data_IF_135463998238
#
_entry.id   IF_135463998238
#
_cell.length_a   1.000
_cell.length_b   1.000
_cell.length_c   1.000
_cell.angle_alpha   90.00
_cell.angle_beta   90.00
_cell.angle_gamma   90.00
#
_symmetry.space_group_name_H-M   'P 1'
#
loop_
_entity.id
_entity.type
_entity.pdbx_description
1 polymer ?
#
# COMPACT_ATOMS: atom_id res chain seq x y z
N UNK A 1 -23.54 6.80 5.02
CA UNK A 1 -24.54 7.27 2.95
C UNK A 1 -23.20 7.62 2.40
N UNK A 2 -23.29 7.41 0.98
CA UNK A 2 -22.89 8.25 0.14
C UNK A 2 -23.43 9.29 -0.03
N UNK A 3 -22.82 10.76 0.26
CA UNK A 3 -23.63 11.83 -0.43
C UNK A 3 -22.70 11.77 -1.86
N UNK A 4 -23.89 12.06 -2.61
CA UNK A 4 -23.94 12.18 -3.74
C UNK A 4 -24.21 13.70 -3.80
N UNK A 5 -23.12 14.55 -4.54
CA UNK A 5 -23.54 16.15 -4.50
C UNK A 5 -24.52 16.34 -6.03
N UNK A 6 -24.77 17.13 -6.20
CA UNK A 6 -25.34 17.49 -7.49
C UNK A 6 -24.81 18.07 -8.75
N UNK A 7 -24.46 17.72 -10.04
CA UNK A 7 -23.47 18.48 -11.09
C UNK A 7 -23.48 19.86 -10.76
N UNK A 8 -22.51 20.53 -10.98
CA UNK A 8 -22.28 21.93 -11.20
C UNK A 8 -22.57 22.24 -12.60
N UNK A 9 -23.38 23.36 -12.70
CA UNK A 9 -23.76 23.79 -14.06
C UNK A 9 -23.09 25.02 -14.68
N UNK A 10 -22.14 25.06 -15.91
CA UNK A 10 -21.37 25.98 -16.25
C UNK A 10 -22.18 27.23 -16.45
N UNK A 11 -23.62 27.17 -16.96
CA UNK A 11 -24.16 28.52 -16.80
C UNK A 11 -24.44 29.48 -15.81
N UNK A 12 -24.95 28.32 -14.15
CA UNK A 12 -24.75 28.83 -13.22
C UNK A 12 -23.63 29.78 -12.86
N UNK A 13 -21.97 29.46 -13.12
CA UNK A 13 -21.19 30.31 -13.04
C UNK A 13 -21.19 31.30 -13.41
N UNK A 14 -21.56 31.63 -14.84
CA UNK A 14 -21.23 33.13 -14.78
C UNK A 14 -22.14 33.53 -14.12
N UNK A 15 -23.34 33.61 -13.28
CA UNK A 15 -24.34 34.36 -12.58
C UNK A 15 -23.74 34.25 -11.50
N UNK A 16 -22.40 33.46 -10.96
CA UNK A 16 -22.01 33.39 -9.43
C UNK A 16 -23.20 33.63 -8.39
N UNK A 17 -24.05 32.98 -8.81
CA UNK A 17 -25.39 33.05 -7.64
C UNK A 17 -24.63 32.02 -6.16
N UNK A 18 -25.48 32.95 -4.95
CA UNK A 18 -24.91 32.65 -3.99
C UNK A 18 -24.91 30.76 -3.87
N UNK A 19 -26.11 30.60 -4.15
CA UNK A 19 -26.24 29.38 -4.25
C UNK A 19 -25.56 28.25 -5.15
N UNK A 20 -24.91 28.61 -6.22
CA UNK A 20 -24.07 27.95 -7.24
C UNK A 20 -22.43 28.00 -5.87
N UNK A 21 -22.06 29.13 -5.48
CA UNK A 21 -21.17 28.89 -4.68
C UNK A 21 -20.96 28.08 -3.31
N UNK A 22 -22.32 27.68 -2.61
CA UNK A 22 -22.53 27.13 -1.48
C UNK A 22 -22.20 25.57 -2.01
N UNK A 23 -22.73 25.04 -3.39
CA UNK A 23 -22.76 24.05 -4.36
C UNK A 23 -20.95 23.70 -4.47
N UNK A 24 -20.34 24.86 -5.10
CA UNK A 24 -18.87 24.56 -5.38
C UNK A 24 -18.14 24.59 -4.06
N UNK A 25 -18.56 25.28 -2.82
CA UNK A 25 -17.76 24.68 -1.47
C UNK A 25 -17.89 23.41 -1.01
N UNK A 26 -19.21 23.00 -1.58
CA UNK A 26 -19.03 21.94 -1.06
C UNK A 26 -18.75 20.55 -1.82
N UNK A 27 -18.50 20.77 -3.13
CA UNK A 27 -17.47 20.10 -3.80
C UNK A 27 -16.20 20.09 -3.21
N UNK A 28 -15.71 21.23 -3.10
CA UNK A 28 -14.04 21.47 -2.59
C UNK A 28 -14.19 20.78 -1.44
N UNK A 29 -15.02 20.82 -0.62
CA UNK A 29 -15.09 19.88 1.00
C UNK A 29 -14.82 18.48 0.81
N UNK A 30 -15.80 18.20 0.10
CA UNK A 30 -16.02 16.69 -0.26
C UNK A 30 -14.72 15.96 -1.38
N UNK A 31 -14.17 16.97 -2.08
CA UNK A 31 -12.21 16.71 -2.62
C UNK A 31 -11.85 16.34 -1.57
N UNK A 32 -11.17 18.11 -0.81
CA UNK A 32 -10.26 17.72 0.38
C UNK A 32 -10.38 16.44 1.64
N UNK A 33 -11.95 16.22 1.91
CA UNK A 33 -11.76 14.93 2.59
C UNK A 33 -11.59 13.54 1.61
N UNK A 34 -11.70 13.14 0.66
CA UNK A 34 -11.18 12.52 -0.16
C UNK A 34 -9.58 12.54 -0.54
N UNK A 35 -9.01 13.65 -0.76
CA UNK A 35 -7.30 13.63 -0.42
C UNK A 35 -6.85 13.51 0.83
N UNK A 36 -7.48 13.41 2.19
CA UNK A 36 -7.10 13.93 3.34
C UNK A 36 -7.37 11.68 3.93
N UNK A 37 -8.86 11.26 2.90
CA UNK A 37 -8.73 9.61 3.33
C UNK A 37 -7.72 8.84 2.06
N UNK A 38 -7.56 9.63 1.36
CA UNK A 38 -6.19 8.53 0.36
C UNK A 38 -5.62 8.52 0.74
N UNK A 39 -4.70 10.05 1.49
CA UNK A 39 -3.42 10.18 2.04
C UNK A 39 -2.96 9.42 3.12
N UNK A 40 -4.35 8.68 4.50
CA UNK A 40 -4.40 7.76 5.24
C UNK A 40 -4.24 6.57 4.62
N UNK A 41 -4.94 5.91 3.94
CA UNK A 41 -4.88 4.90 3.24
C UNK A 41 -3.60 4.57 2.85
N UNK A 42 -2.68 5.36 1.89
CA UNK A 42 -1.34 5.23 1.62
C UNK A 42 -0.29 4.79 2.69
N UNK A 43 -1.09 5.90 3.35
CA UNK A 43 -0.21 5.66 4.86
C UNK A 43 -0.50 4.03 5.63
N UNK A 44 -1.24 3.69 6.25
CA UNK A 44 -1.70 2.86 6.52
C UNK A 44 -1.70 1.28 5.46
N UNK A 45 -1.26 1.27 4.35
CA UNK A 45 -0.27 0.84 3.52
C UNK A 45 0.91 0.43 3.70
N UNK A 46 1.72 1.45 3.97
CA UNK A 46 3.30 1.64 4.64
C UNK A 46 2.71 0.70 5.61
N UNK A 47 2.49 1.12 6.92
CA UNK A 47 2.60 0.62 8.06
C UNK A 47 2.35 -1.16 7.95
N UNK A 48 1.15 -1.47 6.98
CA UNK A 48 1.24 -2.60 6.61
C UNK A 48 2.19 -3.49 6.15
N UNK A 49 2.91 -2.84 5.37
CA UNK A 49 4.05 -3.56 4.91
C UNK A 49 5.31 -3.71 5.44
N UNK A 50 5.52 -2.26 6.14
CA UNK A 50 6.60 -2.41 7.19
C UNK A 50 6.28 -3.62 8.88
N UNK A 51 5.01 -3.59 9.11
CA UNK A 51 4.65 -4.76 9.72
C UNK A 51 4.90 -6.16 9.33
N UNK A 52 4.45 -6.42 7.90
CA UNK A 52 4.68 -7.71 6.97
C UNK A 52 6.01 -8.03 7.04
N UNK A 53 7.04 -7.22 7.19
CA UNK A 53 8.65 -7.19 6.88
C UNK A 53 9.04 -7.57 7.81
N UNK A 54 8.78 -6.71 9.14
CA UNK A 54 9.05 -7.20 10.96
C UNK A 54 8.77 -9.39 11.12
N UNK A 55 7.70 -8.96 10.97
CA UNK A 55 7.32 -10.87 10.69
C UNK A 55 7.96 -11.30 10.14
N UNK A 56 8.06 -11.31 8.80
CA UNK A 56 9.05 -11.91 8.06
C UNK A 56 10.39 -12.25 8.77
N UNK A 57 11.11 -11.27 9.28
CA UNK A 57 12.04 -11.02 9.83
C UNK A 57 12.32 -12.22 11.32
N UNK A 58 11.06 -11.72 11.68
CA UNK A 58 11.42 -12.33 13.07
C UNK A 58 10.87 -14.06 12.64
N UNK A 59 10.06 -14.61 11.86
CA UNK A 59 9.69 -15.73 11.35
C UNK A 59 11.32 -16.35 10.71
N UNK A 60 11.91 -15.61 9.87
CA UNK A 60 13.35 -15.87 9.64
C UNK A 60 14.13 -16.53 10.72
N UNK A 61 14.51 -15.54 11.84
CA UNK A 61 14.64 -15.57 13.21
C UNK A 61 14.74 -16.82 14.03
N UNK A 62 13.50 -17.30 13.97
CA UNK A 62 12.66 -18.24 14.63
C UNK A 62 13.47 -19.16 14.07
N UNK A 63 13.12 -19.96 12.56
CA UNK A 63 13.84 -20.80 11.91
C UNK A 63 15.14 -20.85 11.82
N UNK A 64 15.82 -20.21 11.85
CA UNK A 64 17.16 -20.30 12.06
C UNK A 64 17.81 -21.17 13.57
N UNK A 65 16.68 -20.49 14.44
CA UNK A 65 16.75 -21.15 16.04
C UNK A 65 16.57 -22.52 15.77
N UNK A 66 15.43 -22.60 15.06
CA UNK A 66 15.20 -24.11 14.76
C UNK A 66 16.43 -25.13 14.36
N UNK A 67 16.86 -24.79 13.03
CA UNK A 67 17.53 -25.07 12.55
C UNK A 67 19.36 -25.34 13.43
N UNK A 68 19.33 -24.80 14.11
CA UNK A 68 20.43 -24.17 14.73
C UNK A 68 20.20 -25.44 16.14
N UNK A 69 19.11 -26.23 16.48
CA UNK A 69 18.76 -26.69 17.66
C UNK A 69 19.32 -27.79 17.76
N UNK A 70 19.89 -28.53 18.88
CA UNK A 70 20.90 -29.38 19.13
C UNK A 70 20.41 -29.63 20.41
N UNK A 71 20.17 -30.96 21.03
CA UNK A 71 20.23 -31.87 22.52
C UNK A 71 21.68 -31.20 23.01
N UNK A 72 22.08 -31.10 23.68
CA UNK A 72 22.91 -30.86 24.90
C UNK A 72 22.84 -32.96 25.73
N UNK A 73 23.22 -33.45 25.09
CA UNK A 73 24.04 -34.99 25.22
C UNK A 73 24.68 -35.38 26.33
N UNK A 74 24.38 -36.28 27.54
CA UNK A 74 25.85 -36.50 28.35
C UNK A 74 26.84 -37.40 27.64
N UNK A 75 27.73 -37.24 27.01
CA UNK A 75 28.53 -38.51 26.82
C UNK A 75 28.90 -38.25 24.87
N UNK A 76 29.53 -38.88 24.17
CA UNK A 76 29.27 -38.89 22.75
C UNK A 76 28.18 -39.54 21.86
N UNK A 77 27.02 -40.21 22.99
CA UNK A 77 25.84 -40.80 21.68
C UNK A 77 24.37 -40.08 21.93
N UNK A 78 24.20 -39.99 20.80
CA UNK A 78 22.97 -39.31 20.20
C UNK A 78 22.01 -40.38 20.58
N UNK A 79 20.15 -40.47 21.75
CA UNK A 79 19.39 -41.44 20.94
C UNK A 79 18.56 -40.91 19.63
N UNK A 80 18.08 -42.20 19.24
CA UNK A 80 17.28 -41.99 18.14
C UNK A 80 16.20 -41.29 18.48
N UNK A 81 15.38 -40.79 19.33
CA UNK A 81 14.19 -39.70 19.41
C UNK A 81 15.00 -38.49 19.29
N UNK A 82 16.12 -38.59 19.81
CA UNK A 82 16.56 -37.01 19.45
C UNK A 82 16.98 -36.61 18.61
N UNK A 83 17.30 -38.08 17.84
CA UNK A 83 17.99 -37.58 16.43
C UNK A 83 16.41 -37.16 15.17
N UNK A 84 15.86 -37.88 15.78
CA UNK A 84 14.09 -37.72 14.77
C UNK A 84 13.38 -36.04 15.56
N UNK A 85 13.96 -35.50 16.57
CA UNK A 85 13.10 -34.60 17.21
C UNK A 85 14.43 -33.38 16.16
N UNK A 86 15.51 -33.39 16.36
CA UNK A 86 16.30 -32.52 15.50
C UNK A 86 15.62 -32.41 14.37
N UNK A 87 15.76 -33.87 13.24
CA UNK A 87 15.52 -33.49 12.00
C UNK A 87 13.75 -32.96 11.71
N UNK A 88 12.94 -32.91 12.29
CA UNK A 88 11.40 -32.52 12.81
C UNK A 88 11.74 -30.88 13.19
N UNK A 89 12.35 -30.38 14.13
CA UNK A 89 12.85 -29.53 13.98
C UNK A 89 13.63 -28.51 12.75
N UNK A 90 14.84 -29.14 12.08
CA UNK A 90 15.08 -28.54 10.82
C UNK A 90 13.75 -28.91 9.87
N UNK A 91 13.16 -29.55 9.92
CA UNK A 91 12.10 -29.57 8.64
C UNK A 91 11.10 -28.62 8.79
N UNK A 92 10.71 -27.97 10.09
CA UNK A 92 9.86 -26.82 10.66
C UNK A 92 10.31 -25.51 10.20
N UNK A 93 11.74 -25.47 10.22
CA UNK A 93 13.52 -24.37 9.68
C UNK A 93 12.57 -24.24 8.07
N UNK A 94 12.83 -25.57 7.27
CA UNK A 94 12.81 -25.54 5.97
C UNK A 94 11.30 -24.93 5.23
N UNK A 95 10.05 -25.73 5.95
CA UNK A 95 9.11 -24.89 5.67
C UNK A 95 8.70 -23.63 6.22
N UNK A 96 8.91 -22.71 6.86
CA UNK A 96 8.98 -21.37 6.97
C UNK A 96 9.85 -20.46 6.35
N UNK A 97 10.73 -20.97 6.24
CA UNK A 97 12.01 -20.21 4.91
C UNK A 97 11.05 -20.24 3.71
N UNK A 98 10.52 -21.40 3.38
CA UNK A 98 9.61 -21.53 2.11
C UNK A 98 8.75 -20.66 2.04
N UNK A 99 7.76 -20.42 2.90
CA UNK A 99 6.47 -19.57 3.19
C UNK A 99 6.81 -18.42 3.00
N UNK A 100 8.15 -17.67 3.95
CA UNK A 100 8.95 -16.38 3.66
C UNK A 100 9.91 -16.17 2.10
N UNK A 101 9.98 -16.97 2.08
CA UNK A 101 10.37 -16.61 0.13
C UNK A 101 9.16 -16.51 -0.66
N UNK A 102 8.14 -17.17 -0.33
CA UNK A 102 7.00 -17.01 -1.13
C UNK A 102 6.44 -15.57 -0.81
N UNK A 103 6.17 -15.41 0.98
CA UNK A 103 6.06 -14.04 0.96
C UNK A 103 6.91 -12.99 0.32
N UNK A 104 8.06 -13.37 0.34
CA UNK A 104 8.90 -12.27 -0.04
C UNK A 104 8.70 -12.05 -1.74
N UNK A 105 8.33 -12.75 -2.08
CA UNK A 105 7.76 -12.82 -3.93
C UNK A 105 6.44 -12.17 -4.13
N UNK A 106 5.80 -12.35 -3.57
CA UNK A 106 4.18 -11.63 -3.04
C UNK A 106 4.80 -9.60 -3.31
N UNK A 107 5.30 -9.82 -1.61
CA UNK A 107 6.02 -8.15 -1.18
C UNK A 107 6.83 -7.47 -2.58
N UNK A 108 7.58 -7.95 -3.28
CA UNK A 108 8.79 -7.97 -4.97
C UNK A 108 7.98 -7.44 -5.43
N UNK A 109 6.49 -8.39 -6.31
CA UNK A 109 5.37 -8.03 -6.63
C UNK A 109 5.19 -6.69 -6.64
N UNK A 110 4.74 -6.71 -5.37
CA UNK A 110 4.01 -5.29 -5.22
C UNK A 110 4.88 -3.98 -5.20
N UNK A 111 6.14 -3.88 -4.49
CA UNK A 111 7.12 -3.13 -5.14
C UNK A 111 7.92 -2.79 -6.93
N UNK A 112 7.66 -3.44 -7.31
CA UNK A 112 7.61 -3.56 -9.00
C UNK A 112 6.59 -2.81 -9.53
N UNK A 113 5.84 -2.60 -8.97
CA UNK A 113 4.09 -2.48 -9.58
C UNK A 113 3.91 -1.21 -8.87
N UNK A 114 4.97 -0.68 -7.97
CA UNK A 114 4.75 0.82 -7.24
C UNK A 114 6.09 1.81 -7.59
N UNK A 115 6.79 1.09 -8.54
CA UNK A 115 7.50 1.69 -9.23
C UNK A 115 6.90 2.10 -10.59
N UNK A 116 5.70 1.43 -11.00
CA UNK A 116 4.71 1.99 -11.76
C UNK A 116 3.43 2.90 -11.23
N UNK A 117 3.54 3.03 -9.75
CA UNK A 117 2.24 4.11 -8.63
C UNK A 117 3.32 4.86 -8.18
N UNK A 118 4.72 5.41 -8.47
CA UNK A 118 4.31 6.70 -7.68
C UNK A 118 4.06 8.17 -8.61
N UNK A 119 2.70 8.39 -8.05
CA UNK A 119 1.89 9.18 -8.39
C UNK A 119 1.34 9.49 -9.41
N UNK A 120 1.24 8.19 -10.40
CA UNK A 120 0.24 8.03 -11.64
C UNK A 120 -1.06 7.75 -11.74
N UNK A 121 -1.63 7.82 -10.49
CA UNK A 121 -2.92 7.64 -11.22
C UNK A 121 -3.61 9.38 -11.57
N UNK A 122 -3.54 9.12 -13.39
CA UNK A 122 -4.19 10.61 -14.06
C UNK A 122 -5.20 10.86 -13.11
N UNK A 123 -5.99 10.62 -12.65
CA UNK A 123 -7.09 11.19 -11.85
C UNK A 123 -5.92 11.85 -10.65
N UNK A 124 -5.98 11.37 -9.70
CA UNK A 124 -5.51 12.24 -8.64
C UNK A 124 -4.66 13.16 -8.56
N UNK A 125 -3.66 13.37 -9.75
CA UNK A 125 -2.75 14.56 -10.20
C UNK A 125 -3.63 15.48 -11.08
N UNK A 126 -4.89 15.10 -11.69
CA UNK A 126 -5.54 16.34 -12.13
C UNK A 126 -5.98 16.76 -10.64
N UNK A 127 -6.72 15.78 -9.78
CA UNK A 127 -7.17 16.50 -8.36
C UNK A 127 -6.55 17.29 -7.46
N UNK A 128 -5.43 16.94 -7.19
CA UNK A 128 -4.21 17.49 -6.68
C UNK A 128 -4.05 19.19 -7.36
N UNK A 129 -3.62 19.12 -8.78
CA UNK A 129 -3.24 20.21 -8.69
C UNK A 129 -4.48 20.76 -9.15
N UNK A 130 -5.69 20.82 -9.30
CA UNK A 130 -7.12 21.72 -9.49
C UNK A 130 -7.29 22.30 -7.83
N UNK A 131 -7.04 21.74 -6.93
CA UNK A 131 -7.17 22.11 -5.08
C UNK A 131 -6.21 22.73 -5.17
N UNK A 132 -4.39 22.84 -5.41
CA UNK A 132 -3.53 23.21 -5.20
C UNK A 132 -3.34 24.56 -5.53
N UNK A 133 -4.26 25.07 -6.32
CA UNK A 133 -3.91 26.53 -6.98
C UNK A 133 -2.60 26.41 -7.67
N UNK A 134 -1.85 26.08 -8.32
CA UNK A 134 -0.68 25.74 -8.87
C UNK A 134 -0.81 26.01 -10.41
N UNK A 135 -0.06 26.82 -10.99
CA UNK A 135 -0.13 27.22 -12.81
C UNK A 135 -0.38 25.47 -13.15
N UNK A 136 -0.88 25.76 -14.20
CA UNK A 136 -1.01 24.52 -14.97
C UNK A 136 0.27 24.87 -15.75
N UNK A 137 0.51 23.22 -15.40
CA UNK A 137 2.04 22.74 -16.35
C UNK A 137 0.78 21.87 -17.26
N UNK A 138 -0.02 21.50 -18.09
CA UNK A 138 -0.76 20.62 -18.78
C UNK A 138 -0.01 19.91 -19.66
N UNK A 139 -0.33 18.65 -18.94
CA UNK A 139 0.54 17.17 -19.95
C UNK A 139 -0.08 17.39 -21.23
N UNK A 140 0.90 17.34 -21.94
CA UNK A 140 0.18 17.68 -23.62
C UNK A 140 -0.96 16.70 -24.11
N UNK A 141 -1.03 15.64 -23.88
CA UNK A 141 -2.67 14.91 -24.09
C UNK A 141 -3.81 15.28 -24.37
N UNK A 142 -4.00 16.53 -23.36
CA UNK A 142 -5.31 17.26 -23.30
C UNK A 142 -5.36 18.77 -24.36
N UNK A 143 -4.90 18.70 -25.23
CA UNK A 143 -4.75 19.63 -26.44
C UNK A 143 -6.16 19.44 -26.95
N UNK A 144 -5.98 18.03 -27.40
CA UNK A 144 -7.32 17.75 -28.47
C UNK A 144 -8.13 17.27 -28.54
N UNK A 145 -8.83 17.79 -26.97
CA UNK A 145 -10.58 17.81 -26.42
C UNK A 145 -10.84 19.89 -26.34
N UNK A 146 -9.66 20.66 -26.21
CA UNK A 146 -10.47 21.64 -26.32
C UNK A 146 -10.04 23.05 -27.50
N UNK A 147 -10.27 22.36 -28.75
CA UNK A 147 -10.78 22.86 -29.58
C UNK A 147 -11.59 22.08 -30.85
N UNK A 148 -12.14 21.94 -30.40
CA UNK A 148 -13.55 21.56 -31.10
C UNK A 148 -15.14 22.34 -30.94
#
# INVERSE_FOLDING_TARGET
>A
MSVRLPPLEFTECITDSPYFRENLHKHEKELENTNHQIKRLIKEVKELLDAANKLSQAQRSFAKCLEGFKFECIGSTQTDDERVICKSLEEFSRLINAIEDERGRMVRVQYNYNNLMPYNVPYLRFILYTVSGKPRQTPTIYRDIVCM
#
